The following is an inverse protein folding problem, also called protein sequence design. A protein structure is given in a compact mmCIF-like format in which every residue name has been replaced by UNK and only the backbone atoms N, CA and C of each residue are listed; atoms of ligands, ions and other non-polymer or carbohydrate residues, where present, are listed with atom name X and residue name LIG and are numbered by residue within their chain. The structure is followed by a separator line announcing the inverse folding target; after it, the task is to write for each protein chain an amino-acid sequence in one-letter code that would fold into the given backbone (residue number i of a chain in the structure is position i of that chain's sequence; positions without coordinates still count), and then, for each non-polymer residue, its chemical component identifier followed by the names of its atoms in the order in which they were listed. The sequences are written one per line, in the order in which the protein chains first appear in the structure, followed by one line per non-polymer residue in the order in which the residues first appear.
data_IF_577258501202
#
_entry.id   IF_577258501202
#
_cell.length_a   1.000
_cell.length_b   1.000
_cell.length_c   1.000
_cell.angle_alpha   90.00
_cell.angle_beta   90.00
_cell.angle_gamma   90.00
#
_symmetry.space_group_name_H-M   'P 1'
#
loop_
_entity.id
_entity.type
_entity.pdbx_description
1 polymer ?
#
# COMPACT_ATOMS: atom_id res chain seq x y z
N UNK A 1 -27.47 -24.39 -57.28
CA UNK A 1 -27.62 -23.73 -55.31
C UNK A 1 -29.35 -24.25 -55.05
N UNK A 2 -30.17 -24.95 -54.39
CA UNK A 2 -31.79 -25.11 -54.29
C UNK A 2 -31.82 -24.45 -53.26
N UNK A 3 -32.55 -23.24 -53.54
CA UNK A 3 -33.61 -22.44 -52.45
C UNK A 3 -34.00 -23.08 -51.38
N UNK A 4 -33.39 -23.23 -50.05
CA UNK A 4 -34.01 -23.52 -48.82
C UNK A 4 -34.85 -22.70 -48.39
N UNK A 5 -35.41 -21.43 -48.51
CA UNK A 5 -36.01 -20.60 -47.81
C UNK A 5 -37.13 -20.29 -48.16
N UNK A 6 -38.04 -21.41 -49.55
CA UNK A 6 -39.12 -20.82 -49.63
C UNK A 6 -40.56 -22.04 -49.70
N UNK A 7 -40.64 -22.60 -48.42
CA UNK A 7 -40.97 -23.46 -48.29
C UNK A 7 -42.44 -23.11 -47.57
N UNK A 8 -43.76 -22.58 -47.43
CA UNK A 8 -44.96 -22.38 -47.50
C UNK A 8 -45.79 -23.09 -46.64
N UNK A 9 -45.12 -24.07 -45.67
CA UNK A 9 -45.37 -25.32 -44.37
C UNK A 9 -44.75 -24.14 -43.54
N UNK A 10 -45.92 -24.05 -42.29
CA UNK A 10 -45.54 -23.24 -41.28
C UNK A 10 -44.73 -24.55 -40.26
N UNK A 11 -43.40 -23.88 -39.04
CA UNK A 11 -42.72 -24.35 -38.24
C UNK A 11 -43.76 -25.68 -37.85
N UNK A 12 -43.32 -27.28 -37.61
CA UNK A 12 -43.75 -28.17 -37.01
C UNK A 12 -43.77 -27.84 -35.26
N UNK A 13 -44.77 -28.02 -34.36
CA UNK A 13 -44.40 -28.13 -33.26
C UNK A 13 -42.97 -29.27 -32.43
N UNK A 14 -42.58 -30.11 -33.00
CA UNK A 14 -40.91 -30.48 -32.97
C UNK A 14 -40.00 -29.46 -33.20
N UNK A 15 -40.39 -29.19 -34.50
CA UNK A 15 -39.10 -28.17 -35.15
C UNK A 15 -38.64 -26.93 -33.90
N UNK A 16 -40.09 -26.42 -33.33
CA UNK A 16 -40.23 -25.77 -32.37
C UNK A 16 -38.90 -25.51 -30.92
N UNK A 17 -39.78 -26.72 -30.39
CA UNK A 17 -39.73 -27.52 -29.24
C UNK A 17 -37.85 -27.98 -28.93
N UNK A 18 -37.43 -28.28 -30.46
CA UNK A 18 -36.14 -28.44 -30.78
C UNK A 18 -35.33 -26.79 -30.59
N UNK A 19 -35.70 -26.62 -31.04
CA UNK A 19 -35.20 -24.89 -31.64
C UNK A 19 -34.72 -24.24 -30.49
N UNK A 20 -36.17 -24.68 -29.15
CA UNK A 20 -35.87 -23.72 -27.88
C UNK A 20 -35.43 -24.89 -27.18
N UNK A 21 -34.87 -26.22 -27.16
CA UNK A 21 -33.99 -26.92 -26.67
C UNK A 21 -32.18 -26.24 -26.79
N UNK A 22 -32.22 -26.26 -27.99
CA UNK A 22 -31.26 -25.19 -28.39
C UNK A 22 -30.91 -23.85 -28.16
N UNK A 23 -31.75 -23.04 -27.67
CA UNK A 23 -31.58 -21.60 -27.74
C UNK A 23 -31.48 -21.88 -26.42
N UNK A 24 -31.72 -22.51 -25.10
CA UNK A 24 -31.87 -23.05 -23.81
C UNK A 24 -30.42 -23.66 -23.23
N UNK A 25 -29.81 -24.29 -24.73
CA UNK A 25 -28.07 -24.62 -24.42
C UNK A 25 -27.65 -23.63 -24.65
N UNK A 26 -27.81 -22.62 -25.23
CA UNK A 26 -26.74 -21.55 -26.04
C UNK A 26 -27.19 -20.61 -24.73
N UNK A 27 -28.13 -19.76 -24.39
CA UNK A 27 -28.23 -19.38 -23.09
C UNK A 27 -27.55 -19.81 -21.91
N UNK A 28 -27.30 -21.23 -21.60
CA UNK A 28 -26.71 -21.37 -20.28
C UNK A 28 -25.34 -21.67 -20.25
N UNK A 29 -24.57 -21.75 -21.52
CA UNK A 29 -23.27 -22.11 -21.90
C UNK A 29 -22.76 -20.35 -21.66
N UNK A 30 -23.63 -19.44 -22.64
CA UNK A 30 -23.18 -17.87 -22.57
C UNK A 30 -23.21 -17.52 -20.66
N UNK A 31 -23.78 -17.79 -20.41
CA UNK A 31 -24.31 -17.61 -18.74
C UNK A 31 -23.35 -17.80 -17.87
N UNK A 32 -23.03 -19.31 -18.46
CA UNK A 32 -21.45 -19.75 -17.49
C UNK A 32 -20.19 -19.00 -18.13
N UNK A 33 -19.95 -18.63 -19.44
CA UNK A 33 -18.81 -17.83 -19.69
C UNK A 33 -18.74 -16.46 -19.15
N UNK A 34 -20.06 -15.34 -19.43
CA UNK A 34 -20.09 -14.38 -18.41
C UNK A 34 -19.71 -14.47 -16.96
N UNK A 35 -20.34 -15.68 -15.95
CA UNK A 35 -19.98 -15.27 -14.91
C UNK A 35 -18.32 -15.53 -14.48
N UNK A 36 -17.83 -16.74 -15.47
CA UNK A 36 -16.08 -16.79 -14.69
C UNK A 36 -15.44 -15.55 -15.48
N UNK A 37 -16.13 -14.97 -16.59
CA UNK A 37 -15.27 -13.49 -16.91
C UNK A 37 -15.56 -12.50 -15.63
N UNK A 38 -16.87 -12.25 -14.87
CA UNK A 38 -17.30 -11.35 -14.48
C UNK A 38 -16.24 -11.40 -13.00
N UNK A 39 -16.01 -12.67 -12.60
CA UNK A 39 -15.16 -13.35 -11.42
C UNK A 39 -13.87 -13.00 -11.56
N UNK A 40 -12.97 -13.43 -12.79
CA UNK A 40 -11.89 -13.10 -12.64
C UNK A 40 -11.54 -11.72 -13.32
N UNK A 41 -12.80 -10.52 -13.63
CA UNK A 41 -12.69 -9.39 -13.43
C UNK A 41 -12.58 -8.82 -11.95
N UNK A 42 -13.54 -9.02 -11.56
CA UNK A 42 -13.17 -8.70 -9.76
C UNK A 42 -12.04 -9.04 -8.98
N UNK A 43 -11.46 -10.07 -9.55
CA UNK A 43 -10.06 -10.73 -9.11
C UNK A 43 -9.20 -9.78 -9.17
N UNK A 44 -9.18 -9.18 -10.49
CA UNK A 44 -7.91 -8.27 -11.13
C UNK A 44 -7.94 -7.26 -10.84
N UNK A 45 -9.43 -6.34 -10.65
CA UNK A 45 -9.86 -5.56 -9.51
C UNK A 45 -9.50 -5.22 -8.31
N UNK A 46 -9.70 -6.29 -7.40
CA UNK A 46 -9.01 -6.51 -5.99
C UNK A 46 -7.89 -6.09 -6.04
N UNK A 47 -7.14 -7.27 -7.11
CA UNK A 47 -5.34 -7.21 -6.93
C UNK A 47 -4.81 -6.18 -7.00
N UNK A 48 -5.52 -5.05 -8.29
CA UNK A 48 -5.08 -3.75 -8.64
C UNK A 48 -5.32 -2.85 -7.22
N UNK A 49 -6.69 -2.67 -7.15
CA UNK A 49 -6.56 -1.81 -6.21
C UNK A 49 -5.97 -1.99 -4.69
N UNK A 50 -5.81 -3.51 -4.27
CA UNK A 50 -4.65 -3.78 -3.12
C UNK A 50 -3.51 -3.19 -3.09
N UNK A 51 -2.52 -3.40 -4.18
CA UNK A 51 -1.37 -3.05 -4.91
C UNK A 51 -1.34 -1.65 -5.42
N UNK A 52 -2.47 -0.65 -5.55
CA UNK A 52 -2.71 0.92 -5.20
C UNK A 52 -2.42 1.39 -4.06
N UNK A 53 -3.52 0.95 -2.99
CA UNK A 53 -3.03 1.24 -1.77
C UNK A 53 -1.92 0.95 -0.91
N UNK A 54 -0.87 -0.04 -1.18
CA UNK A 54 0.13 -0.22 -0.78
C UNK A 54 0.95 0.14 -1.47
N UNK A 55 1.33 0.31 -2.71
CA UNK A 55 1.97 1.20 -3.47
C UNK A 55 2.16 3.05 -3.00
N UNK A 56 0.92 3.87 -3.07
CA UNK A 56 0.14 4.73 -2.25
C UNK A 56 0.93 5.03 -0.98
N UNK A 57 0.77 4.06 0.10
CA UNK A 57 1.14 4.14 0.92
C UNK A 57 2.92 4.18 1.56
N UNK A 58 3.38 3.21 0.51
CA UNK A 58 4.87 3.21 0.43
C UNK A 58 5.47 4.47 -0.11
N UNK A 59 4.78 4.57 -0.76
CA UNK A 59 5.47 6.15 -1.79
C UNK A 59 5.58 7.41 -0.75
N UNK A 60 4.47 7.26 -0.23
CA UNK A 60 4.52 8.75 0.70
C UNK A 60 5.33 8.15 2.06
N UNK A 61 5.34 7.22 2.83
CA UNK A 61 6.58 6.89 3.56
C UNK A 61 8.15 7.28 3.17
N UNK A 62 8.30 6.85 1.83
CA UNK A 62 9.63 6.97 1.57
C UNK A 62 9.86 8.23 1.19
N UNK A 63 8.98 9.02 0.43
CA UNK A 63 8.86 10.21 0.33
C UNK A 63 9.47 11.09 1.60
N UNK A 64 8.73 11.41 2.55
CA UNK A 64 8.87 11.38 3.67
C UNK A 64 9.58 11.32 4.73
N UNK A 65 10.64 9.91 4.64
CA UNK A 65 11.88 9.78 5.31
C UNK A 65 12.75 10.04 4.32
N UNK A 66 12.60 9.75 3.26
CA UNK A 66 14.33 11.21 2.28
C UNK A 66 14.56 12.00 2.68
N UNK A 67 13.42 12.94 3.15
CA UNK A 67 13.00 14.27 4.15
C UNK A 67 13.42 14.60 5.53
N UNK A 68 13.98 13.22 5.81
CA UNK A 68 14.07 13.11 7.30
C UNK A 68 15.66 13.97 7.29
N UNK A 69 15.29 14.87 8.73
CA UNK A 69 16.33 15.69 8.96
C UNK A 69 17.09 16.66 8.27
N UNK A 70 16.14 17.26 7.24
CA UNK A 70 15.79 18.56 6.81
C UNK A 70 16.15 19.51 7.46
N UNK A 71 16.85 20.29 7.65
CA UNK A 71 17.19 21.83 8.65
C UNK A 71 17.71 23.00 7.73
N UNK A 72 17.19 23.44 7.31
CA UNK A 72 18.13 23.96 6.19
C UNK A 72 18.08 25.78 6.79
N UNK A 73 17.34 25.81 7.71
CA UNK A 73 17.67 26.90 8.99
C UNK A 73 17.81 26.80 10.52
N UNK A 74 18.86 27.53 11.34
CA UNK A 74 18.24 27.07 12.76
C UNK A 74 17.47 26.84 13.36
N UNK A 75 17.39 25.56 14.22
CA UNK A 75 16.33 25.13 14.43
C UNK A 75 15.98 25.44 15.89
N UNK A 76 14.72 26.19 16.36
CA UNK A 76 14.22 26.20 17.78
C UNK A 76 13.79 24.91 18.40
N UNK A 77 13.56 25.78 19.74
CA UNK A 77 13.50 25.03 21.17
C UNK A 77 12.05 23.66 20.43
N UNK A 78 11.09 23.87 19.58
CA UNK A 78 10.56 22.92 18.98
C UNK A 78 10.57 21.46 18.50
N UNK A 79 12.05 21.29 18.45
CA UNK A 79 12.69 20.30 17.37
C UNK A 79 13.72 19.49 18.71
N UNK A 80 12.80 18.44 18.72
CA UNK A 80 13.82 17.14 19.68
C UNK A 80 15.41 17.26 19.50
N UNK A 81 15.97 17.41 20.41
CA UNK A 81 17.73 17.77 20.38
C UNK A 81 18.35 16.84 20.99
N UNK A 82 19.74 16.46 20.45
CA UNK A 82 20.56 15.46 21.60
C UNK A 82 21.06 16.47 22.48
N UNK A 83 21.66 15.90 23.89
CA UNK A 83 22.34 16.28 24.76
C UNK A 83 23.56 17.62 24.58
N UNK A 84 23.72 17.82 22.91
CA UNK A 84 24.33 18.87 22.83
C UNK A 84 23.78 20.02 22.12
N UNK A 85 22.16 19.89 22.47
CA UNK A 85 21.39 20.32 21.44
C UNK A 85 21.16 20.99 20.06
N UNK A 86 21.84 19.52 19.58
CA UNK A 86 21.95 19.48 17.54
C UNK A 86 20.68 19.09 17.55
N UNK A 87 19.61 19.06 16.31
CA UNK A 87 17.92 18.59 16.15
C UNK A 87 18.54 17.04 15.66
N UNK A 88 17.65 16.15 16.48
CA UNK A 88 17.98 15.07 16.37
C UNK A 88 17.16 14.49 14.60
N UNK A 89 18.04 13.78 13.75
CA UNK A 89 17.16 13.48 12.41
C UNK A 89 16.34 12.54 12.66
N UNK A 90 17.04 11.03 13.60
CA UNK A 90 15.92 10.27 13.84
C UNK A 90 16.01 9.89 15.55
N UNK A 91 14.33 10.31 15.75
CA UNK A 91 14.42 10.35 17.02
C UNK A 91 14.25 9.10 17.77
N UNK A 92 13.32 7.77 17.26
CA UNK A 92 13.45 6.75 17.61
C UNK A 92 13.08 5.24 16.27
N UNK A 93 13.90 4.16 16.24
CA UNK A 93 13.13 3.56 15.44
C UNK A 93 13.45 1.81 15.82
N UNK A 94 12.71 1.07 15.48
CA UNK A 94 12.39 -0.23 15.85
C UNK A 94 11.61 -0.71 14.81
N UNK A 95 11.30 -2.13 14.81
CA UNK A 95 11.03 -2.94 13.91
C UNK A 95 9.53 -2.64 13.25
N UNK A 96 8.64 -1.72 14.37
CA UNK A 96 7.07 -1.82 14.32
C UNK A 96 7.00 -0.53 14.01
N UNK A 97 7.96 0.63 14.08
CA UNK A 97 7.64 1.90 14.05
C UNK A 97 8.96 2.79 13.88
N UNK A 98 8.52 4.17 13.20
CA UNK A 98 9.96 4.56 12.63
C UNK A 98 9.81 6.42 13.48
N UNK A 99 10.29 6.82 14.12
CA UNK A 99 9.98 8.39 14.63
C UNK A 99 11.27 9.55 13.98
N UNK A 100 11.01 10.14 13.10
CA UNK A 100 12.08 11.12 12.28
C UNK A 100 11.28 12.79 12.74
N UNK A 101 12.29 13.54 11.88
CA UNK A 101 11.43 15.17 12.30
C UNK A 101 12.42 15.75 10.90
N UNK A 102 11.98 16.57 10.52
CA UNK A 102 12.39 17.64 9.32
C UNK A 102 11.68 19.01 9.54
N UNK A 103 12.08 20.16 8.81
CA UNK A 103 11.63 21.14 9.04
C UNK A 103 11.72 21.72 7.66
N UNK A 104 10.54 21.73 7.27
CA UNK A 104 9.83 22.06 5.64
C UNK A 104 8.64 22.29 5.55
N UNK A 105 8.44 23.03 6.55
CA UNK A 105 6.86 23.97 6.36
C UNK A 105 6.96 25.28 7.31
N UNK A 106 6.47 26.40 7.17
CA UNK A 106 6.14 27.34 8.11
C UNK A 106 4.80 27.70 7.99
N UNK A 107 3.86 27.94 9.74
CA UNK A 107 2.48 27.97 9.34
C UNK A 107 2.36 29.77 9.27
N UNK A 108 0.85 30.37 8.51
CA UNK A 108 0.67 31.66 8.21
C UNK A 108 1.37 32.01 6.82
N UNK A 109 2.08 30.87 6.05
CA UNK A 109 2.32 31.77 4.75
C UNK A 109 1.79 30.49 3.58
N UNK A 110 1.45 31.27 2.49
CA UNK A 110 0.81 30.48 1.12
C UNK A 110 1.59 28.95 1.02
N UNK A 111 0.84 28.31 0.64
CA UNK A 111 1.38 26.93 0.05
C UNK A 111 2.61 26.73 -0.49
N UNK A 112 2.66 27.66 -1.34
CA UNK A 112 3.66 28.06 -2.24
C UNK A 112 4.91 28.56 -1.37
N UNK A 113 5.40 29.55 -0.63
CA UNK A 113 6.10 29.55 0.72
C UNK A 113 6.94 28.21 1.50
N UNK A 114 6.88 26.96 1.12
CA UNK A 114 7.63 25.80 1.81
C UNK A 114 8.49 26.05 2.06
N UNK A 115 8.60 27.25 3.17
CA UNK A 115 10.01 27.90 3.71
C UNK A 115 10.19 27.53 5.13
N UNK A 116 11.30 26.48 5.14
CA UNK A 116 11.21 26.25 6.43
C UNK A 116 11.84 27.23 7.51
N UNK A 117 11.13 27.14 8.90
CA UNK A 117 11.11 28.51 10.00
C UNK A 117 11.83 27.92 10.95
N UNK A 118 12.59 26.78 11.12
CA UNK A 118 13.36 26.06 12.13
C UNK A 118 12.32 25.86 13.49
N UNK A 119 11.19 25.31 13.08
CA UNK A 119 10.33 24.68 13.72
C UNK A 119 10.29 22.91 13.43
N UNK A 120 9.90 22.16 14.34
CA UNK A 120 9.44 21.15 13.81
C UNK A 120 8.01 20.66 14.46
N UNK A 121 7.47 21.58 15.05
CA UNK A 121 5.78 21.10 16.09
C UNK A 121 4.78 21.12 14.85
N UNK A 122 5.07 21.62 13.66
CA UNK A 122 3.80 21.40 12.26
C UNK A 122 3.87 20.12 11.99
N UNK A 123 2.67 20.46 11.10
CA UNK A 123 1.87 19.17 10.87
C UNK A 123 3.10 18.24 9.54
N UNK A 124 3.34 17.87 9.84
CA UNK A 124 4.02 16.47 8.91
C UNK A 124 5.34 17.33 9.40
N UNK A 125 5.99 17.53 10.24
CA UNK A 125 7.57 17.91 10.27
C UNK A 125 8.07 17.23 11.77
N UNK A 126 7.30 16.42 12.67
CA UNK A 126 7.32 15.72 13.63
C UNK A 126 6.33 14.47 13.11
N UNK A 127 6.77 13.26 12.54
CA UNK A 127 6.36 11.98 11.88
C UNK A 127 6.72 10.87 12.50
N UNK A 128 5.66 9.93 12.72
CA UNK A 128 6.07 8.65 13.25
C UNK A 128 4.91 7.52 12.17
N UNK A 129 6.00 6.58 11.95
CA UNK A 129 5.47 5.51 10.96
C UNK A 129 5.14 4.47 12.20
N UNK A 130 4.18 4.09 12.36
CA UNK A 130 3.70 2.71 13.08
C UNK A 130 2.56 1.73 12.02
N UNK A 131 3.39 0.04 12.44
CA UNK A 131 2.07 -0.70 12.11
C UNK A 131 1.63 -1.01 13.93
N UNK A 132 0.56 -0.80 13.83
CA UNK A 132 -0.60 -1.13 14.84
C UNK A 132 -1.72 -2.28 14.53
N UNK A 133 -1.31 -3.43 14.86
CA UNK A 133 -2.23 -4.83 14.65
C UNK A 133 -1.82 -4.78 12.87
N UNK A 134 -3.02 -5.02 12.05
CA UNK A 134 -3.11 -4.86 10.51
C UNK A 134 -2.75 -3.67 10.19
N UNK A 135 -2.58 -2.51 10.75
CA UNK A 135 -2.45 -0.87 10.00
C UNK A 135 -1.43 -0.10 10.17
N UNK A 136 -0.82 0.05 9.27
CA UNK A 136 -0.22 1.30 8.87
C UNK A 136 -0.38 2.47 9.29
N UNK A 137 -0.44 3.43 10.56
CA UNK A 137 -0.61 4.67 10.73
C UNK A 137 0.33 5.62 10.50
N UNK A 138 0.31 7.02 10.17
CA UNK A 138 1.05 8.14 10.55
C UNK A 138 0.86 9.16 11.08
N UNK A 139 1.80 9.26 12.71
CA UNK A 139 1.01 9.86 13.78
C UNK A 139 -0.27 9.95 14.23
N UNK A 140 -0.21 8.05 14.73
CA UNK A 140 -1.39 7.49 15.92
C UNK A 140 -2.66 7.37 14.82
N UNK A 141 -3.89 6.56 15.99
CA UNK A 141 -4.53 6.05 15.31
C UNK A 141 -5.33 6.46 14.08
N UNK A 142 -5.45 7.63 14.33
CA UNK A 142 -6.79 8.61 13.85
C UNK A 142 -6.11 8.87 11.80
N UNK A 143 -5.06 8.38 11.97
CA UNK A 143 -4.57 8.62 9.93
C UNK A 143 -3.91 6.98 9.68
N UNK A 144 -4.86 6.63 9.44
CA UNK A 144 -4.67 5.32 8.94
C UNK A 144 -4.12 5.50 7.53
N UNK A 145 -2.84 4.50 6.89
CA UNK A 145 -2.14 5.06 5.57
C UNK A 145 -3.18 3.67 4.76
N UNK A 146 -2.94 2.69 5.62
CA UNK A 146 -3.19 1.28 4.59
C UNK A 146 -3.42 -0.16 5.63
N UNK A 147 -4.82 -0.47 5.33
CA UNK A 147 -5.34 -1.50 6.34
C UNK A 147 -5.11 -2.95 5.68
N UNK A 148 -5.00 -3.45 6.41
CA UNK A 148 -4.78 -5.25 6.00
C UNK A 148 -3.70 -5.64 5.60
N UNK A 149 -2.27 -5.02 6.35
CA UNK A 149 -1.00 -4.92 6.28
C UNK A 149 -0.87 -6.36 6.92
N UNK A 150 -0.01 -7.10 6.06
CA UNK A 150 0.45 -8.53 6.94
C UNK A 150 2.13 -8.55 6.65
N UNK A 151 3.03 -9.00 7.51
CA UNK A 151 4.58 -8.94 7.42
C UNK A 151 4.79 -9.98 6.52
N UNK A 152 5.45 -10.16 5.33
CA UNK A 152 6.23 -11.31 4.94
C UNK A 152 6.70 -12.22 5.73
N UNK A 153 6.46 -13.43 5.55
CA UNK A 153 7.28 -14.38 6.74
C UNK A 153 8.93 -14.24 6.89
N UNK A 154 9.84 -14.13 7.71
CA UNK A 154 11.25 -13.76 8.00
C UNK A 154 11.75 -12.35 7.58
N UNK A 155 10.73 -11.28 7.60
CA UNK A 155 11.05 -10.40 7.06
C UNK A 155 10.16 -9.02 8.70
N UNK A 156 10.61 -8.33 8.56
CA UNK A 156 10.39 -7.02 9.34
C UNK A 156 9.58 -5.98 8.63
N UNK A 157 8.85 -5.21 9.40
CA UNK A 157 8.33 -4.43 8.76
C UNK A 157 8.93 -2.99 8.50
N UNK A 158 10.07 -2.98 9.23
CA UNK A 158 11.21 -2.32 8.94
C UNK A 158 12.53 -2.93 9.15
N UNK A 159 13.36 -2.88 8.54
CA UNK A 159 14.91 -2.96 8.74
C UNK A 159 15.87 -1.69 8.57
N UNK A 160 16.68 -1.66 9.71
CA UNK A 160 17.72 -0.68 9.36
C UNK A 160 18.84 -1.43 9.30
N UNK A 161 19.53 -0.50 8.28
CA UNK A 161 21.25 -0.81 8.33
C UNK A 161 22.35 0.41 8.45
N UNK A 162 23.49 0.51 8.47
CA UNK A 162 24.66 0.97 8.23
C UNK A 162 25.08 1.06 7.05
N UNK A 163 25.71 2.49 6.98
CA UNK A 163 26.42 2.40 5.43
C UNK A 163 27.47 1.13 5.12
N UNK A 164 26.76 0.74 3.68
CA UNK A 164 27.88 -0.24 3.11
C UNK A 164 27.52 -1.90 3.91
N UNK A 165 26.90 -1.85 4.64
CA UNK A 165 26.57 -3.15 5.41
C UNK A 165 25.48 -3.56 4.82
N UNK A 166 25.34 -5.47 4.44
CA UNK A 166 24.61 -6.24 4.11
C UNK A 166 23.14 -6.57 5.25
N UNK A 167 24.07 -6.12 6.63
CA UNK A 167 23.52 -7.28 7.73
C UNK A 167 22.86 -5.88 8.37
N UNK A 168 21.43 -6.53 8.60
CA UNK A 168 20.37 -5.64 9.43
C UNK A 168 20.93 -5.32 10.97
N UNK A 169 20.42 -4.30 11.54
CA UNK A 169 20.59 -3.57 13.02
C UNK A 169 19.60 -4.46 13.46
N UNK A 170 20.13 -4.87 14.96
CA UNK A 170 19.75 -5.68 16.08
C UNK A 170 18.08 -4.37 16.67
N UNK A 171 17.20 -4.67 16.99
CA UNK A 171 16.45 -4.15 17.56
C UNK A 171 16.09 -4.43 18.80
N UNK A 172 15.52 -3.37 19.69
CA UNK A 172 15.33 -1.60 19.53
C UNK A 172 16.82 -1.00 19.13
N UNK A 173 17.05 -0.41 18.25
CA UNK A 173 18.10 0.75 18.02
C UNK A 173 18.69 1.83 19.00
N UNK A 174 19.65 1.14 19.51
CA UNK A 174 20.09 1.68 20.83
C UNK A 174 20.93 3.40 20.38
N UNK A 175 21.15 3.42 18.79
CA UNK A 175 21.66 4.50 18.38
C UNK A 175 21.33 5.27 17.38
N UNK A 176 20.25 5.45 17.24
CA UNK A 176 20.02 5.88 16.02
C UNK A 176 20.70 6.61 14.91
N UNK A 177 21.40 7.46 15.11
CA UNK A 177 22.65 7.84 14.23
C UNK A 177 23.56 6.84 13.13
N UNK A 178 23.44 5.64 13.86
CA UNK A 178 24.36 5.14 12.69
C UNK A 178 23.44 4.22 11.89
N UNK A 179 21.89 4.89 11.37
CA UNK A 179 21.13 4.04 10.39
C UNK A 179 21.18 4.82 9.55
N UNK A 180 22.07 4.70 8.42
CA UNK A 180 22.27 5.33 7.14
C UNK A 180 21.23 4.72 5.84
N UNK A 181 20.59 3.52 6.16
CA UNK A 181 19.27 2.84 5.26
C UNK A 181 18.64 2.62 5.62
N UNK A 182 16.89 2.33 5.59
CA UNK A 182 15.93 1.93 6.00
C UNK A 182 15.29 0.97 4.82
N UNK A 183 14.79 -0.54 5.36
CA UNK A 183 14.32 -1.53 4.10
C UNK A 183 12.54 -1.21 4.71
N UNK A 184 11.58 -0.94 4.08
CA UNK A 184 10.34 -0.94 4.45
C UNK A 184 9.68 -2.57 3.90
N UNK A 185 8.93 -3.05 4.21
CA UNK A 185 8.52 -4.02 3.66
C UNK A 185 7.17 -4.42 4.22
N UNK A 186 5.83 -4.90 3.60
CA UNK A 186 5.11 -5.00 3.76
C UNK A 186 3.68 -5.74 2.61
N UNK A 187 3.31 -6.37 3.11
CA UNK A 187 2.01 -6.76 2.51
C UNK A 187 0.73 -6.45 2.55
N UNK A 188 -0.27 -6.18 1.72
CA UNK A 188 -1.61 -6.11 1.67
C UNK A 188 -2.15 -7.21 1.44
N UNK A 189 -3.28 -7.22 2.18
CA UNK A 189 -4.26 -9.09 2.28
C UNK A 189 -5.59 -8.67 2.18
N UNK A 190 -6.46 -9.26 1.59
CA UNK A 190 -7.66 -8.74 1.60
C UNK A 190 -8.29 -10.60 0.90
N UNK A 191 -9.55 -10.65 1.67
CA UNK A 191 -10.42 -11.60 1.15
C UNK A 191 -10.65 -11.66 -0.30
N UNK A 192 -10.46 -12.58 -0.88
CA UNK A 192 -11.13 -13.40 -2.45
C UNK A 192 -12.18 -12.57 -2.54
N UNK A 193 -12.34 -12.07 -3.90
CA UNK A 193 -13.99 -11.48 -3.97
C UNK A 193 -14.69 -12.71 -4.47
N UNK A 194 -13.91 -13.98 -4.83
CA UNK A 194 -14.65 -15.01 -5.95
C UNK A 194 -15.64 -15.89 -4.94
N UNK A 195 -16.55 -16.29 -5.43
CA UNK A 195 -17.31 -17.12 -4.04
C UNK A 195 -16.94 -18.70 -3.81
N UNK A 196 -15.82 -19.29 -4.77
CA UNK A 196 -15.03 -20.29 -4.22
C UNK A 196 -13.45 -19.78 -3.78
N UNK A 197 -13.13 -18.88 -3.51
CA UNK A 197 -12.18 -18.01 -3.05
C UNK A 197 -12.23 -18.04 -2.12
N UNK A 198 -13.76 -17.07 -1.21
CA UNK A 198 -14.12 -16.83 0.15
C UNK A 198 -14.43 -18.00 0.49
N UNK A 199 -15.28 -19.34 -0.05
CA UNK A 199 -15.77 -20.22 0.29
C UNK A 199 -14.44 -21.39 1.01
N UNK A 200 -12.98 -21.24 0.22
CA UNK A 200 -11.64 -21.60 0.30
C UNK A 200 -10.91 -21.03 1.51
N UNK A 201 -11.61 -19.95 1.66
CA UNK A 201 -10.63 -18.92 2.97
C UNK A 201 -9.49 -18.39 1.85
N UNK A 202 -9.42 -18.25 0.80
CA UNK A 202 -8.18 -17.82 -0.10
C UNK A 202 -8.29 -16.33 0.39
N UNK A 203 -7.18 -16.12 -0.12
CA UNK A 203 -6.95 -14.46 0.38
C UNK A 203 -6.29 -13.62 -0.80
N UNK A 204 -6.32 -12.37 -1.52
CA UNK A 204 -5.28 -12.01 -2.18
C UNK A 204 -4.16 -10.93 -1.69
N UNK A 205 -3.00 -11.14 -2.26
CA UNK A 205 -1.64 -10.82 -1.67
C UNK A 205 -1.01 -10.05 -2.34
N UNK A 206 -0.93 -8.61 -1.70
CA UNK A 206 -0.03 -7.70 -3.24
C UNK A 206 1.16 -7.47 -2.07
N UNK A 207 2.49 -7.36 -2.15
CA UNK A 207 3.31 -7.78 -1.68
C UNK A 207 4.38 -5.99 -1.69
N UNK A 208 4.65 -5.20 -1.16
CA UNK A 208 5.59 -3.89 -1.34
C UNK A 208 6.76 -3.54 -0.78
N UNK A 209 7.75 -3.93 -1.05
CA UNK A 209 9.34 -3.44 -0.91
C UNK A 209 10.18 -2.03 -1.29
N UNK A 210 10.78 -1.31 -0.26
CA UNK A 210 11.49 -0.45 -0.66
C UNK A 210 12.68 -0.28 0.02
N UNK A 211 13.62 0.79 -0.26
CA UNK A 211 14.56 0.83 0.49
C UNK A 211 14.80 2.89 0.17
N UNK A 212 15.23 3.17 1.50
CA UNK A 212 15.42 4.74 1.72
C UNK A 212 16.95 5.02 2.26
N UNK A 213 17.74 5.72 1.49
CA UNK A 213 19.18 5.89 1.68
C UNK A 213 19.06 7.03 2.44
N UNK A 214 19.20 7.55 3.46
CA UNK A 214 19.68 9.10 3.99
C UNK A 214 20.62 9.49 3.61
N UNK A 215 20.80 10.82 3.07
CA UNK A 215 21.63 12.01 3.06
C UNK A 215 22.55 12.21 3.99
N UNK A 216 24.24 11.84 3.89
CA UNK A 216 25.05 11.94 4.65
C UNK A 216 25.44 13.50 4.61
#
# INVERSE_FOLDING_TARGET
MKRIFWDRRGFTTAELLVAALFGMIVMATLYGFYREQMFNLLSQETKTATLEDARGALDMMVREMRNAGAFPVETDTTCIKDDSGIPLKIISANAASFHFQTDTHSPGRPPSSNNPDGKCSETGENVIYSLSGSTITRNGPTNPLVHNVVIPAGSDFLTYYQAGSATPLSHPISDPSVIKRIKITFSVQVPDPTPEGKAAGRRVTSSVSSSVEFRN
#
